data_IF_767558238594
#
_entry.id   IF_767558238594
#
_cell.length_a   1.000
_cell.length_b   1.000
_cell.length_c   1.000
_cell.angle_alpha   90.00
_cell.angle_beta   90.00
_cell.angle_gamma   90.00
#
_symmetry.space_group_name_H-M   'P 1'
#
loop_
_entity.id
_entity.type
_entity.pdbx_description
1 polymer ?
#
# COMPACT_ATOMS: atom_id res chain seq x y z
N UNK A 1 14.94 -18.70 7.65
CA UNK A 1 14.77 -19.05 9.23
C UNK A 1 13.77 -18.32 9.99
N UNK A 2 12.35 -17.85 9.52
CA UNK A 2 11.80 -16.94 9.82
C UNK A 2 10.11 -17.61 9.68
N UNK A 3 10.08 -18.82 8.61
CA UNK A 3 8.47 -19.11 8.53
C UNK A 3 7.72 -20.11 9.21
N UNK A 4 8.66 -20.45 9.74
CA UNK A 4 7.99 -22.04 10.29
C UNK A 4 6.67 -21.62 11.72
N UNK A 5 6.94 -20.84 12.80
CA UNK A 5 5.55 -20.71 13.86
C UNK A 5 4.70 -19.92 13.20
N UNK A 6 4.80 -19.04 12.30
CA UNK A 6 3.96 -18.40 11.62
C UNK A 6 3.09 -19.41 10.96
N UNK A 7 3.54 -20.33 10.05
CA UNK A 7 3.13 -21.04 9.03
C UNK A 7 2.48 -21.90 9.67
N UNK A 8 2.69 -22.60 10.52
CA UNK A 8 2.22 -23.50 11.48
C UNK A 8 1.07 -22.83 11.99
N UNK A 9 1.17 -21.68 12.60
CA UNK A 9 0.25 -21.22 13.42
C UNK A 9 -1.03 -20.68 12.19
N UNK A 10 -1.15 -20.04 11.16
CA UNK A 10 -1.30 -19.83 9.73
C UNK A 10 -2.44 -21.39 9.65
N UNK A 11 -2.06 -22.78 9.31
CA UNK A 11 -2.37 -23.87 9.06
C UNK A 11 -3.28 -24.34 9.88
N UNK A 12 -3.22 -24.29 11.28
CA UNK A 12 -4.01 -24.47 12.08
C UNK A 12 -5.36 -23.49 12.49
N UNK A 13 -4.97 -22.65 11.96
CA UNK A 13 -6.63 -21.48 11.95
C UNK A 13 -7.08 -22.06 10.88
N UNK A 14 -6.36 -21.95 9.64
CA UNK A 14 -7.02 -22.42 8.33
C UNK A 14 -7.83 -24.01 8.84
N UNK A 15 -7.26 -24.68 9.35
CA UNK A 15 -7.84 -26.09 9.95
C UNK A 15 -9.06 -25.97 10.52
N UNK A 16 -8.94 -24.78 11.93
CA UNK A 16 -10.35 -24.57 12.35
C UNK A 16 -11.26 -23.42 11.86
N UNK A 17 -10.66 -23.41 11.05
CA UNK A 17 -12.16 -21.98 10.01
C UNK A 17 -12.57 -23.17 9.33
N UNK A 18 -14.21 -22.93 9.43
CA UNK A 18 -15.08 -23.52 8.03
C UNK A 18 -15.10 -22.83 6.61
N UNK A 19 -14.37 -21.71 6.36
CA UNK A 19 -14.21 -21.28 5.20
C UNK A 19 -12.47 -20.85 4.91
N UNK A 20 -12.36 -19.06 4.01
CA UNK A 20 -10.90 -19.13 4.19
C UNK A 20 -11.11 -17.76 5.25
N UNK A 21 -9.43 -17.39 4.90
CA UNK A 21 -9.26 -16.16 6.02
C UNK A 21 -8.64 -15.02 5.40
N UNK A 22 -8.68 -14.05 5.82
CA UNK A 22 -7.95 -12.99 5.36
C UNK A 22 -6.98 -12.62 6.33
N UNK A 23 -5.81 -12.58 5.24
CA UNK A 23 -4.32 -12.02 5.91
C UNK A 23 -4.51 -10.66 6.44
N UNK A 24 -5.14 -10.07 6.58
CA UNK A 24 -4.59 -9.03 7.49
C UNK A 24 -5.89 -9.15 8.51
N UNK A 25 -6.44 -9.35 8.81
CA UNK A 25 -7.17 -10.01 9.94
C UNK A 25 -6.47 -11.24 10.59
N UNK A 26 -6.26 -12.30 9.69
CA UNK A 26 -5.15 -12.76 10.93
C UNK A 26 -3.91 -12.57 11.53
N UNK A 27 -3.11 -11.53 10.68
CA UNK A 27 -2.11 -11.07 10.93
C UNK A 27 -2.58 -10.02 12.11
N UNK A 28 -3.45 -9.84 12.35
CA UNK A 28 -3.94 -8.28 13.56
C UNK A 28 -4.01 -9.67 14.79
N UNK A 29 -4.61 -10.98 14.61
CA UNK A 29 -4.98 -11.47 15.58
C UNK A 29 -4.06 -12.26 16.35
N UNK A 30 -2.80 -12.42 15.19
CA UNK A 30 -1.61 -13.57 15.83
C UNK A 30 -0.39 -12.00 16.26
N UNK A 31 -0.84 -10.92 15.95
CA UNK A 31 -0.03 -9.79 16.26
C UNK A 31 1.69 -9.32 15.47
N UNK A 32 1.37 -10.42 14.32
CA UNK A 32 3.06 -10.40 13.14
C UNK A 32 2.36 -9.21 12.36
N UNK A 33 3.41 -8.50 11.96
CA UNK A 33 3.50 -7.93 10.43
C UNK A 33 2.69 -8.82 9.53
N UNK A 34 1.97 -7.54 8.63
CA UNK A 34 0.82 -7.90 7.28
C UNK A 34 2.01 -8.97 6.57
N UNK A 35 3.13 -8.15 6.48
CA UNK A 35 4.03 -8.50 5.29
C UNK A 35 4.84 -9.65 5.65
N UNK A 36 5.05 -10.05 7.31
CA UNK A 36 5.97 -11.81 7.08
C UNK A 36 4.66 -12.61 7.28
N UNK A 37 3.29 -12.33 7.33
CA UNK A 37 2.56 -13.11 6.90
C UNK A 37 2.22 -13.49 5.48
N UNK A 38 2.14 -12.58 4.69
CA UNK A 38 2.13 -12.16 3.15
C UNK A 38 3.11 -13.40 2.69
N UNK A 39 4.53 -13.16 3.29
CA UNK A 39 5.80 -13.82 3.10
C UNK A 39 5.43 -15.47 3.19
N UNK A 40 5.04 -15.92 4.30
CA UNK A 40 4.52 -17.07 4.73
C UNK A 40 3.58 -17.82 3.95
N UNK A 41 2.14 -17.29 3.11
CA UNK A 41 1.45 -17.52 2.38
C UNK A 41 2.47 -17.95 1.41
N UNK A 42 3.00 -17.05 0.82
CA UNK A 42 3.44 -16.96 -0.98
C UNK A 42 4.34 -18.17 -0.61
N UNK A 43 5.31 -18.81 0.65
CA UNK A 43 6.05 -19.54 0.53
C UNK A 43 5.18 -20.83 0.76
N UNK A 44 4.11 -21.17 1.34
CA UNK A 44 3.15 -22.07 1.48
C UNK A 44 2.20 -22.37 0.21
N UNK A 45 2.18 -21.51 -0.60
CA UNK A 45 1.99 -21.30 -2.45
C UNK A 45 3.17 -22.09 -2.94
N UNK A 46 4.23 -21.86 -2.76
CA UNK A 46 5.64 -22.41 -3.63
C UNK A 46 5.59 -24.00 -3.42
N UNK A 47 5.33 -24.63 -2.00
CA UNK A 47 5.33 -25.89 -0.95
C UNK A 47 4.42 -27.00 -2.17
N UNK A 48 3.15 -26.32 -3.08
CA UNK A 48 2.39 -27.03 -3.71
C UNK A 48 0.90 -26.40 -3.30
N UNK A 49 -0.08 -27.66 -3.35
CA UNK A 49 -1.96 -27.38 -3.00
C UNK A 49 -2.00 -27.22 -2.22
N UNK A 50 -0.93 -27.19 -1.02
CA UNK A 50 -1.35 -26.79 0.63
C UNK A 50 -2.45 -25.71 0.83
N UNK A 51 -2.26 -25.03 0.24
CA UNK A 51 -3.22 -23.78 0.46
C UNK A 51 -3.54 -22.90 -1.15
N UNK A 52 -4.73 -22.75 -0.86
CA UNK A 52 -5.19 -21.66 -1.83
C UNK A 52 -5.01 -19.99 -1.28
N UNK A 53 -4.55 -19.47 -2.31
CA UNK A 53 -4.81 -17.78 -1.71
C UNK A 53 -5.21 -16.88 -2.99
N UNK A 54 -5.94 -15.85 -2.90
CA UNK A 54 -6.76 -15.61 -3.49
C UNK A 54 -6.37 -13.69 -3.29
N UNK A 55 -5.61 -13.36 -4.38
CA UNK A 55 -5.40 -11.44 -4.04
C UNK A 55 -6.53 -10.66 -4.10
N UNK A 56 -7.23 -10.62 -2.98
CA UNK A 56 -8.72 -9.29 -3.12
C UNK A 56 -7.82 -8.05 -3.10
N UNK A 57 -8.15 -6.85 -3.10
CA UNK A 57 -8.12 -5.55 -3.25
C UNK A 57 -8.96 -4.59 -2.97
N UNK A 58 -8.91 -4.02 -1.70
CA UNK A 58 -9.67 -3.05 -1.11
C UNK A 58 -9.39 -2.08 -1.14
N UNK A 59 -10.01 -1.27 -1.56
CA UNK A 59 -9.79 0.53 -1.69
C UNK A 59 -10.34 0.87 -0.41
N UNK A 60 -9.08 1.63 -0.03
CA UNK A 60 -9.48 2.72 1.16
C UNK A 60 -9.35 4.12 1.42
N UNK A 61 -10.06 5.33 1.56
CA UNK A 61 -9.79 6.82 1.53
C UNK A 61 -9.15 6.89 2.54
N UNK A 62 -7.48 7.79 2.40
CA UNK A 62 -6.93 8.09 3.58
C UNK A 62 -6.93 9.29 3.51
N UNK A 63 -6.46 10.13 4.85
CA UNK A 63 -5.98 11.58 5.02
C UNK A 63 -5.07 11.49 4.14
N UNK A 64 -4.33 12.66 4.08
CA UNK A 64 -2.69 12.74 3.42
C UNK A 64 -2.38 13.66 5.04
N UNK A 65 -1.50 14.09 5.22
CA UNK A 65 -0.66 14.85 6.73
C UNK A 65 -1.49 16.37 6.62
N UNK A 66 -1.24 16.74 5.34
CA UNK A 66 -2.05 18.17 4.95
C UNK A 66 -3.76 17.92 5.43
N UNK A 67 -4.17 17.24 4.69
CA UNK A 67 -5.50 16.76 4.94
C UNK A 67 -6.24 16.19 6.67
N UNK A 68 -4.89 16.08 7.01
CA UNK A 68 -5.39 15.51 8.91
C UNK A 68 -5.45 17.49 8.83
N UNK A 69 -4.20 17.48 9.02
CA UNK A 69 -3.81 19.01 9.63
C UNK A 69 -5.41 20.26 8.95
N UNK A 70 -5.73 19.69 7.92
CA UNK A 70 -7.33 20.83 7.66
C UNK A 70 -8.52 20.34 8.29
N UNK A 71 -8.32 18.66 8.94
CA UNK A 71 -9.42 18.21 9.12
C UNK A 71 -9.40 18.98 10.59
N UNK A 72 -7.98 19.52 11.42
CA UNK A 72 -8.30 19.48 12.59
C UNK A 72 -8.05 21.07 13.14
N UNK A 73 -7.24 21.87 12.12
CA UNK A 73 -7.23 23.14 12.34
C UNK A 73 -8.11 24.31 10.67
N UNK A 74 -8.81 23.52 10.30
CA UNK A 74 -9.38 24.27 9.17
C UNK A 74 -8.94 24.82 7.80
N UNK A 75 -9.16 24.46 7.25
CA UNK A 75 -8.66 25.35 5.22
C UNK A 75 -8.16 25.97 5.30
N UNK A 76 -7.01 26.02 4.59
CA UNK A 76 -6.23 27.48 4.37
C UNK A 76 -6.94 28.39 3.98
N UNK A 77 -7.96 28.37 3.09
CA UNK A 77 -9.25 29.62 2.64
C UNK A 77 -10.20 29.82 3.77
N UNK A 78 -10.27 29.17 4.65
CA UNK A 78 -11.11 29.69 6.26
C UNK A 78 -10.19 29.83 7.37
N UNK A 79 -8.58 29.70 7.64
CA UNK A 79 -7.99 30.14 7.96
C UNK A 79 -7.33 31.40 7.51
N UNK A 80 -6.86 31.81 5.69
CA UNK A 80 -6.79 32.86 5.93
C UNK A 80 -7.84 33.96 5.86
N UNK A 81 -9.06 33.61 5.57
CA UNK A 81 -10.34 34.41 5.77
C UNK A 81 -10.74 34.95 7.48
N UNK A 82 -10.09 33.91 8.43
CA UNK A 82 -10.57 34.31 9.51
C UNK A 82 -9.13 34.85 10.27
N UNK A 83 -8.09 34.92 9.57
CA UNK A 83 -6.56 35.90 9.55
C UNK A 83 -7.05 37.71 9.46
N UNK A 84 -7.76 37.66 8.49
CA UNK A 84 -7.95 39.12 7.86
C UNK A 84 -9.23 40.00 9.03
N UNK A 85 -8.46 40.99 9.57
CA UNK A 85 -9.26 41.90 10.29
C UNK A 85 -10.34 42.43 9.56
N UNK A 86 -11.08 42.81 9.68
CA UNK A 86 -12.26 44.09 9.18
C UNK A 86 -11.49 45.23 8.86
N UNK A 87 -10.73 45.68 9.22
CA UNK A 87 -9.96 47.01 9.05
C UNK A 87 -9.23 46.49 7.76
N UNK A 88 -8.78 45.30 7.06
CA UNK A 88 -8.21 44.79 6.14
C UNK A 88 -6.55 44.67 6.59
N UNK A 89 -5.72 43.32 5.89
CA UNK A 89 -4.85 43.09 6.40
C UNK A 89 -3.82 43.16 4.39
N UNK A 90 -2.41 43.62 4.81
CA UNK A 90 -1.52 44.02 4.14
C UNK A 90 -1.40 42.84 3.30
N UNK A 91 -1.38 42.17 2.14
CA UNK A 91 -1.49 40.83 1.10
C UNK A 91 0.42 40.80 1.28
N UNK A 92 1.13 41.31 1.76
CA UNK A 92 2.62 40.80 2.04
C UNK A 92 2.06 40.13 2.92
N UNK A 93 1.88 40.56 3.87
CA UNK A 93 1.90 39.81 5.47
C UNK A 93 0.91 38.67 5.54
N UNK A 94 -0.56 38.64 4.56
CA UNK A 94 -0.77 37.60 4.40
C UNK A 94 -0.25 36.51 3.93
N UNK A 95 0.71 36.97 2.91
CA UNK A 95 1.47 35.67 1.71
C UNK A 95 2.40 35.08 2.70
N UNK A 96 2.80 35.52 3.78
CA UNK A 96 3.63 35.42 4.48
C UNK A 96 3.80 34.19 5.95
N UNK A 97 2.18 34.17 6.04
CA UNK A 97 1.45 32.90 6.82
C UNK A 97 1.68 31.88 5.68
N UNK A 98 1.72 30.58 7.32
CA UNK A 98 1.92 29.36 6.37
C UNK A 98 1.04 28.89 5.16
N UNK A 99 -0.08 29.36 5.54
CA UNK A 99 -1.60 28.86 4.74
C UNK A 99 -1.77 29.74 3.70
N UNK A 100 -0.93 30.98 3.77
CA UNK A 100 -1.54 32.63 3.04
C UNK A 100 -1.79 31.99 1.49
N UNK A 101 -0.28 31.90 0.63
CA UNK A 101 -0.44 31.49 -0.59
C UNK A 101 -1.28 30.92 -0.66
N UNK A 102 -1.83 29.46 -0.24
CA UNK A 102 -2.21 28.49 -1.21
C UNK A 102 -4.09 28.80 -0.83
N UNK A 103 -4.08 29.40 0.69
CA UNK A 103 -5.85 29.96 0.75
C UNK A 103 -6.05 30.91 -0.04
N UNK A 104 -5.49 32.22 -0.04
CA UNK A 104 -5.58 33.50 -0.66
C UNK A 104 -6.38 33.32 -1.80
N UNK A 105 -5.74 32.31 -3.07
CA UNK A 105 -5.93 31.74 -3.92
C UNK A 105 -7.31 31.59 -4.14
N UNK A 106 -7.70 30.19 -2.82
CA UNK A 106 -9.48 29.82 -3.03
C UNK A 106 -9.72 30.73 -2.29
N UNK A 107 -9.73 31.43 -1.55
CA UNK A 107 -10.79 32.65 -0.57
C UNK A 107 -10.97 33.74 -1.47
N UNK A 108 -10.18 34.37 -2.37
CA UNK A 108 -10.31 34.82 -3.59
C UNK A 108 -11.30 34.13 -5.01
N UNK A 109 -11.03 33.24 -5.21
CA UNK A 109 -12.23 32.63 -6.00
C UNK A 109 -13.54 31.68 -5.33
N UNK A 110 -13.11 31.61 -3.86
CA UNK A 110 -15.05 31.50 -3.50
C UNK A 110 -15.44 33.09 -3.31
N UNK A 111 -14.99 34.08 -3.78
CA UNK A 111 -15.21 35.24 -3.29
C UNK A 111 -15.10 35.70 -1.51
N UNK A 112 -14.77 34.99 -0.56
CA UNK A 112 -14.56 35.23 0.70
C UNK A 112 -13.56 36.83 1.14
N UNK A 113 -13.04 36.91 0.19
CA UNK A 113 -11.54 38.19 0.20
C UNK A 113 -11.96 39.21 -1.05
N UNK A 114 -11.46 40.49 -0.98
CA UNK A 114 -11.39 41.32 -1.86
C UNK A 114 -10.12 42.07 -1.77
N UNK A 115 -9.08 41.60 -2.98
CA UNK A 115 -7.90 43.08 -2.85
C UNK A 115 -8.57 44.37 -3.46
N UNK A 116 -8.12 45.60 -2.50
CA UNK A 116 -7.74 46.50 -2.85
C UNK A 116 -6.82 47.14 -2.95
N UNK A 117 -6.40 48.13 -4.24
CA UNK A 117 -5.20 48.39 -4.76
C UNK A 117 -4.86 49.59 -4.72
N UNK A 118 -5.59 50.29 -4.35
CA UNK A 118 -5.92 51.61 -4.02
C UNK A 118 -5.13 52.93 -2.66
N UNK A 119 -5.11 51.84 -1.98
CA UNK A 119 -3.88 52.34 -0.51
C UNK A 119 -2.80 52.54 -0.75
N UNK A 120 -2.27 53.66 -0.55
CA UNK A 120 -0.77 54.30 -0.21
C UNK A 120 -0.02 53.33 -0.01
N UNK A 121 -0.15 52.50 1.55
CA UNK A 121 0.62 51.50 1.93
C UNK A 121 0.35 49.91 1.03
N UNK A 122 0.18 50.05 -0.22
CA UNK A 122 0.18 48.88 -1.11
C UNK A 122 -1.41 47.99 -1.11
N UNK A 123 -0.80 46.83 -1.72
CA UNK A 123 -2.47 46.42 -1.94
C UNK A 123 -2.84 45.69 -0.71
N UNK A 124 -4.04 45.84 0.31
CA UNK A 124 -4.80 45.47 0.92
C UNK A 124 -5.90 44.35 0.85
N UNK A 125 -5.66 43.36 1.86
CA UNK A 125 -6.88 42.45 1.52
C UNK A 125 -8.13 42.44 3.10
N UNK A 126 -9.54 42.71 2.26
CA UNK A 126 -10.73 43.04 2.87
C UNK A 126 -11.36 41.63 2.94
N UNK A 127 -12.20 41.31 3.83
CA UNK A 127 -13.42 40.52 3.62
C UNK A 127 -14.36 40.66 3.01
N UNK A 128 -15.16 40.13 2.11
CA UNK A 128 -16.00 40.49 1.91
C UNK A 128 -17.62 39.63 2.37
N UNK A 129 -17.55 38.81 3.09
CA UNK A 129 -18.27 38.37 3.80
C UNK A 129 -18.49 38.27 5.27
N UNK A 130 -19.31 38.08 6.36
CA UNK A 130 -19.28 38.18 7.92
C UNK A 130 -18.33 36.62 8.12
N UNK A 131 -19.35 35.63 7.65
CA UNK A 131 -19.39 34.47 8.40
C UNK A 131 -19.16 33.83 7.23
N UNK A 132 -18.09 32.22 7.46
CA UNK A 132 -17.69 31.55 6.19
C UNK A 132 -18.30 29.93 6.75
N UNK A 133 -18.65 29.51 5.89
CA UNK A 133 -18.86 27.70 6.56
C UNK A 133 -17.75 26.67 5.77
N UNK A 134 -16.64 26.22 7.08
CA UNK A 134 -15.67 25.60 6.12
C UNK A 134 -15.96 24.11 5.90
N UNK A 135 -16.97 24.19 4.17
CA UNK A 135 -17.40 22.89 4.12
C UNK A 135 -15.85 21.90 4.09
N UNK A 136 -14.79 22.62 3.14
CA UNK A 136 -13.44 21.23 3.05
C UNK A 136 -13.32 20.56 4.49
N UNK A 137 -13.31 21.57 5.97
CA UNK A 137 -13.12 20.53 7.11
C UNK A 137 -13.85 19.81 7.48
N UNK A 138 -15.09 20.18 7.08
CA UNK A 138 -16.45 18.93 7.34
C UNK A 138 -16.38 17.83 6.73
N UNK A 139 -15.91 18.17 5.30
CA UNK A 139 -15.98 17.04 4.53
C UNK A 139 -14.57 15.95 4.91
N UNK A 140 -13.59 16.54 5.27
CA UNK A 140 -12.28 16.04 5.92
C UNK A 140 -12.64 15.22 7.29
N UNK A 141 -13.04 15.95 8.02
CA UNK A 141 -13.75 15.18 9.16
C UNK A 141 -14.57 13.73 9.11
N UNK A 142 -15.44 13.91 8.46
CA UNK A 142 -16.24 12.77 7.52
C UNK A 142 -15.52 11.96 7.21
N UNK A 143 -14.44 12.32 6.72
CA UNK A 143 -13.91 11.00 5.98
C UNK A 143 -12.74 10.12 7.30
N UNK A 144 -12.41 11.48 8.14
CA UNK A 144 -11.06 11.43 9.77
C UNK A 144 -12.18 9.91 10.31
N UNK A 145 -13.80 10.13 9.85
CA UNK A 145 -14.55 9.40 10.74
C UNK A 145 -14.79 8.28 10.51
N UNK A 146 -14.27 7.64 9.16
CA UNK A 146 -14.20 6.68 8.42
C UNK A 146 -15.41 6.22 7.30
N UNK A 147 -16.23 7.43 7.35
CA UNK A 147 -17.24 7.61 6.65
C UNK A 147 -17.00 8.00 5.05
N UNK A 148 -15.91 8.27 4.39
CA UNK A 148 -15.51 8.68 3.42
C UNK A 148 -16.61 8.50 2.44
N UNK A 149 -17.38 7.00 2.25
CA UNK A 149 -17.96 6.32 1.65
C UNK A 149 -19.39 7.64 1.35
N UNK A 150 -19.71 8.84 2.64
CA UNK A 150 -20.70 9.39 2.74
C UNK A 150 -20.65 10.72 1.52
N UNK A 151 -19.42 10.71 0.63
CA UNK A 151 -18.71 11.88 0.11
C UNK A 151 -19.23 11.66 -1.40
N UNK A 152 -19.77 12.12 -1.78
CA UNK A 152 -19.99 12.47 -3.63
C UNK A 152 -18.80 12.12 -4.62
N UNK A 153 -18.91 11.34 -5.74
CA UNK A 153 -17.79 11.12 -6.06
C UNK A 153 -17.03 12.37 -6.86
N UNK A 154 -17.64 13.68 -7.49
CA UNK A 154 -17.27 14.49 -7.59
C UNK A 154 -16.14 15.48 -6.19
N UNK A 155 -16.77 15.32 -5.28
CA UNK A 155 -16.29 15.74 -3.87
C UNK A 155 -15.13 15.01 -3.52
N UNK A 156 -14.65 13.69 -3.90
CA UNK A 156 -13.91 13.00 -3.56
C UNK A 156 -12.52 13.68 -4.29
N UNK A 157 -12.85 13.44 -5.44
CA UNK A 157 -12.32 13.79 -7.02
C UNK A 157 -11.89 15.05 -7.04
N UNK A 158 -12.35 16.38 -6.36
CA UNK A 158 -11.71 17.25 -5.97
C UNK A 158 -10.90 17.63 -4.57
N UNK A 159 -11.25 16.80 -3.76
CA UNK A 159 -10.05 16.24 -2.66
C UNK A 159 -9.00 15.91 -2.99
N UNK A 160 -8.69 15.06 -4.02
CA UNK A 160 -7.89 14.36 -4.44
C UNK A 160 -6.81 14.99 -4.90
N UNK A 161 -7.53 16.05 -5.92
CA UNK A 161 -6.73 16.97 -6.73
C UNK A 161 -5.77 17.81 -6.32
N UNK A 162 -6.93 18.18 -5.48
CA UNK A 162 -5.94 19.01 -3.79
C UNK A 162 -5.07 18.65 -2.87
N UNK A 163 -4.91 17.43 -3.51
CA UNK A 163 -3.69 16.32 -2.38
C UNK A 163 -3.95 16.14 -1.10
N UNK A 164 -5.25 16.24 -0.67
CA UNK A 164 -6.29 15.97 0.93
C UNK A 164 -6.20 15.10 0.68
N UNK A 165 -6.72 14.00 0.25
CA UNK A 165 -7.24 12.62 0.32
C UNK A 165 -6.35 11.98 -0.72
N UNK A 166 -5.77 10.41 -0.34
CA UNK A 166 -5.26 9.74 -0.87
C UNK A 166 -6.42 8.73 -0.75
N UNK A 167 -6.30 7.78 -2.31
CA UNK A 167 -6.48 6.38 -2.30
C UNK A 167 -5.28 5.25 -2.49
N UNK A 168 -5.86 4.41 -0.79
CA UNK A 168 -4.53 3.59 -0.15
C UNK A 168 -5.33 2.44 -0.75
N UNK A 169 -4.84 1.36 -1.50
CA UNK A 169 -5.39 0.10 -1.61
C UNK A 169 -4.05 -1.03 -0.94
N UNK A 170 -5.64 -1.46 -0.49
CA UNK A 170 -5.04 -2.97 0.69
C UNK A 170 -4.95 -3.65 -0.21
N UNK A 171 -3.86 -4.48 -0.52
CA UNK A 171 -3.77 -5.38 -0.69
C UNK A 171 -3.73 -6.58 0.19
N UNK A 172 -4.57 -7.77 0.44
CA UNK A 172 -4.83 -8.85 1.11
C UNK A 172 -4.80 -10.11 0.60
N UNK A 173 -4.57 -11.40 1.00
CA UNK A 173 -5.07 -12.35 0.49
C UNK A 173 -6.42 -13.38 1.29
N UNK A 174 -7.11 -13.82 0.44
CA UNK A 174 -7.51 -14.96 0.90
C UNK A 174 -7.43 -16.20 1.04
N UNK A 175 -7.02 -16.88 2.03
CA UNK A 175 -5.71 -17.80 2.07
C UNK A 175 -7.48 -19.15 2.42
N UNK A 176 -7.23 -20.18 1.38
CA UNK A 176 -8.68 -21.17 1.34
C UNK A 176 -7.37 -22.46 1.97
N UNK A 177 -8.14 -23.95 2.07
CA UNK A 177 -7.65 -25.02 2.56
C UNK A 177 -7.60 -25.05 1.13
N UNK A 178 -6.29 -25.89 0.73
CA UNK A 178 -5.81 -26.04 -0.47
C UNK A 178 -6.36 -28.11 -1.38
N UNK A 179 -6.39 -28.61 -2.01
CA UNK A 179 -6.44 -30.11 -2.20
C UNK A 179 -5.53 -31.20 -1.63
N UNK A 180 -4.14 -30.57 -0.86
CA UNK A 180 -3.04 -30.86 -0.45
C UNK A 180 -2.91 -30.54 1.14
N UNK A 181 -4.10 -29.73 1.93
CA UNK A 181 -3.62 -29.65 2.79
C UNK A 181 -3.33 -29.97 4.26
N UNK A 182 -2.79 -29.62 4.67
CA UNK A 182 -1.91 -30.42 5.56
C UNK A 182 -1.55 -29.51 6.86
N UNK A 183 -1.44 -29.52 8.12
CA UNK A 183 -1.26 -29.02 8.86
C UNK A 183 0.45 -29.27 9.31
N UNK A 184 0.71 -29.81 9.20
CA UNK A 184 2.14 -30.45 9.03
C UNK A 184 2.83 -30.69 7.77
N UNK A 185 4.10 -29.52 8.38
CA UNK A 185 4.56 -29.19 6.77
C UNK A 185 5.59 -30.01 6.54
N UNK A 186 5.91 -31.43 5.61
CA UNK A 186 6.64 -31.77 5.36
C UNK A 186 7.20 -31.46 4.35
N UNK A 187 9.21 -31.24 4.53
CA UNK A 187 9.18 -30.21 3.65
C UNK A 187 10.02 -31.29 2.56
N UNK A 188 9.45 -31.37 1.67
CA UNK A 188 9.96 -32.23 0.21
C UNK A 188 11.40 -31.81 -0.06
N UNK A 189 12.02 -33.13 0.15
CA UNK A 189 12.96 -33.51 -0.28
C UNK A 189 14.03 -32.82 -1.71
N UNK A 190 15.20 -32.20 -1.77
CA UNK A 190 15.34 -31.47 -3.08
C UNK A 190 15.81 -32.18 -3.97
N UNK A 191 17.02 -33.66 -3.11
CA UNK A 191 18.14 -34.57 -3.91
C UNK A 191 17.89 -35.58 -2.88
N UNK A 192 18.20 -36.74 -3.69
CA UNK A 192 18.58 -38.27 -3.13
C UNK A 192 19.97 -38.16 -2.51
N UNK A 193 19.88 -38.53 -0.97
CA UNK A 193 21.22 -38.19 -0.40
C UNK A 193 21.60 -40.05 -0.26
N UNK A 194 23.12 -40.24 -0.44
CA UNK A 194 22.96 -41.79 -0.26
C UNK A 194 23.55 -42.49 1.11
N UNK A 195 22.58 -41.54 2.30
CA UNK A 195 21.86 -42.33 3.70
C UNK A 195 20.52 -42.73 3.42
N UNK A 196 19.79 -41.61 2.51
CA UNK A 196 18.28 -42.51 1.72
C UNK A 196 18.13 -43.22 1.44
N UNK A 197 18.93 -43.58 0.16
CA UNK A 197 19.40 -45.01 -0.42
C UNK A 197 19.67 -45.94 0.68
N UNK A 198 20.78 -46.09 1.68
CA UNK A 198 21.06 -46.65 2.13
C UNK A 198 19.98 -47.64 3.72
N UNK A 199 19.10 -45.92 3.82
CA UNK A 199 18.10 -46.46 4.50
C UNK A 199 17.17 -46.64 4.33
N UNK A 200 17.06 -46.74 3.19
CA UNK A 200 15.34 -47.19 2.08
C UNK A 200 14.33 -45.91 2.97
N UNK A 201 14.88 -44.67 3.24
CA UNK A 201 13.62 -44.01 3.62
C UNK A 201 13.43 -42.83 2.66
N UNK A 202 14.12 -42.92 1.12
CA UNK A 202 13.74 -42.43 -0.44
C UNK A 202 12.06 -42.66 -0.56
N UNK A 203 12.06 -43.94 -0.19
CA UNK A 203 10.08 -44.66 -0.56
C UNK A 203 9.52 -43.81 0.09
N UNK A 204 9.35 -43.30 1.03
CA UNK A 204 8.36 -42.50 2.30
C UNK A 204 8.01 -41.16 2.31
N UNK A 205 9.67 -40.74 1.84
CA UNK A 205 9.68 -39.14 1.85
C UNK A 205 8.74 -38.88 0.42
N UNK A 206 8.28 -37.64 0.16
CA UNK A 206 8.02 -36.29 -1.24
C UNK A 206 8.97 -35.60 -1.76
N UNK A 207 9.26 -35.98 -2.51
CA UNK A 207 10.19 -35.05 -3.50
C UNK A 207 10.00 -33.97 -3.95
N UNK A 208 10.84 -32.89 -4.28
CA UNK A 208 10.33 -31.85 -4.50
C UNK A 208 10.53 -31.83 -6.48
N UNK A 209 9.35 -31.66 -7.18
CA UNK A 209 9.38 -31.91 -8.64
C UNK A 209 10.09 -31.31 -9.37
N UNK A 210 10.75 -31.99 -10.30
CA UNK A 210 12.13 -30.84 -10.95
C UNK A 210 11.48 -29.67 -12.19
N UNK A 211 12.08 -28.86 -11.76
CA UNK A 211 11.54 -27.73 -12.93
C UNK A 211 12.10 -28.42 -14.35
N UNK A 212 12.00 -28.63 -15.49
CA UNK A 212 12.21 -29.37 -16.63
C UNK A 212 12.38 -28.41 -17.99
N UNK A 213 11.65 -26.96 -17.23
CA UNK A 213 11.89 -25.91 -17.92
C UNK A 213 12.86 -24.75 -18.10
N UNK A 214 13.34 -25.07 -16.76
CA UNK A 214 14.65 -24.44 -16.11
C UNK A 214 16.00 -25.00 -17.38
N UNK A 215 16.86 -24.08 -17.63
CA UNK A 215 18.29 -24.34 -18.24
C UNK A 215 18.96 -25.20 -16.99
N UNK A 216 19.65 -26.53 -17.51
CA UNK A 216 20.49 -26.84 -16.64
C UNK A 216 21.98 -26.16 -16.54
N UNK A 217 22.72 -26.75 -15.47
CA UNK A 217 24.48 -26.02 -14.94
C UNK A 217 24.88 -26.80 -16.38
N UNK A 218 25.67 -25.80 -17.01
CA UNK A 218 26.52 -26.16 -18.08
C UNK A 218 28.13 -26.71 -17.31
N UNK A 219 28.44 -27.99 -17.80
CA UNK A 219 30.03 -28.60 -16.97
C UNK A 219 30.51 -27.69 -17.71
N UNK A 220 32.01 -27.14 -16.53
CA UNK A 220 32.87 -26.82 -17.42
C UNK A 220 33.99 -27.52 -17.75
N UNK A 221 33.68 -27.09 -19.22
CA UNK A 221 34.35 -27.52 -20.34
C UNK A 221 35.09 -26.73 -20.57
N UNK A 222 36.62 -27.69 -21.25
CA UNK A 222 37.27 -26.80 -21.85
C UNK A 222 36.92 -25.81 -23.57
N UNK A 223 37.79 -24.89 -23.73
CA UNK A 223 36.81 -24.27 -24.78
C UNK A 223 38.06 -24.47 -25.96
N UNK A 224 38.21 -24.82 -27.06
CA UNK A 224 38.60 -24.76 -28.45
C UNK A 224 38.34 -23.06 -28.70
N UNK A 225 39.77 -22.45 -29.41
CA UNK A 225 39.27 -21.09 -29.51
C UNK A 225 38.69 -21.22 -31.21
N UNK A 226 37.73 -20.40 -31.24
CA UNK A 226 36.83 -20.61 -32.34
C UNK A 226 37.44 -20.60 -33.59
N UNK A 227 38.35 -19.62 -34.16
CA UNK A 227 39.40 -19.66 -35.23
C UNK A 227 40.36 -21.12 -35.22
N UNK A 228 40.83 -21.76 -34.79
CA UNK A 228 41.47 -23.26 -34.62
C UNK A 228 40.34 -24.45 -34.42
N UNK A 229 39.12 -23.84 -34.72
CA UNK A 229 38.40 -24.57 -34.86
C UNK A 229 37.77 -24.68 -36.21
N UNK A 230 37.73 -23.43 -36.89
CA UNK A 230 37.32 -23.47 -38.13
C UNK A 230 38.78 -24.18 -39.15
N UNK A 231 39.95 -23.94 -38.72
CA UNK A 231 41.08 -24.08 -39.43
C UNK A 231 41.14 -25.75 -39.42
N UNK A 232 40.59 -25.98 -38.55
CA UNK A 232 40.58 -27.90 -38.40
C UNK A 232 39.64 -28.52 -39.59
N UNK A 233 38.24 -27.73 -39.16
CA UNK A 233 37.12 -28.55 -39.92
C UNK A 233 37.43 -28.00 -41.45
N UNK A 234 38.32 -26.92 -42.08
CA UNK A 234 38.54 -26.84 -43.34
C UNK A 234 39.74 -27.78 -44.30
N UNK A 235 40.56 -28.66 -43.46
CA UNK A 235 41.55 -29.48 -44.02
C UNK A 235 40.79 -30.72 -44.20
#
# INVERSE_FOLDING_TARGET
MADGPVAEALLRRLEAADGGLDSAELAAELGVEHQALVGTVKSLQALGEIIEAELRSTKRWELTVEGEEIAREGSHEARVFHSVPPEGLAQSELMRLPSGKVGFSKAMSNKWIRVDKSTADGPRVFRVVDSVEDEVQRRLQLVRGGQAEKLGEKERSELKKRKLLTEVTLKTYWVSKGSAFSTSISKQEAELSPEMISSGSWRDRPFKPYNFSAHGILPDSGHLHPLLKVHRDAD
#
